data_IF_538182184871
#
_entry.id   IF_538182184871
#
_cell.length_a   1.000
_cell.length_b   1.000
_cell.length_c   1.000
_cell.angle_alpha   90.00
_cell.angle_beta   90.00
_cell.angle_gamma   90.00
#
_symmetry.space_group_name_H-M   'P 1'
#
loop_
_entity.id
_entity.type
_entity.pdbx_description
1 polymer ?
#
# COMPACT_ATOMS: atom_id res chain seq x y z
N UNK A 1 -17.16 -3.39 -1.58
CA UNK A 1 -16.07 -2.75 -2.09
C UNK A 1 -15.78 -1.67 -3.00
N UNK A 2 -15.37 -0.52 -2.46
CA UNK A 2 -15.26 0.39 -4.16
C UNK A 2 -14.69 -0.36 -4.82
N UNK A 3 -15.40 0.10 -6.29
CA UNK A 3 -15.04 0.03 -7.39
C UNK A 3 -13.43 0.28 -8.24
N UNK A 4 -12.69 -0.40 -9.09
CA UNK A 4 -11.47 -0.02 -8.94
C UNK A 4 -11.34 0.99 -9.87
N UNK A 5 -10.55 1.75 -9.51
CA UNK A 5 -10.93 4.19 -10.39
C UNK A 5 -10.52 3.40 -12.07
N UNK A 6 -11.49 3.71 -12.85
CA UNK A 6 -10.88 3.77 -14.71
C UNK A 6 -10.37 4.84 -14.89
N UNK A 7 -10.44 5.74 -14.06
CA UNK A 7 -9.64 7.25 -14.56
C UNK A 7 -8.77 7.33 -13.53
N UNK A 8 -7.55 8.14 -13.82
CA UNK A 8 -6.46 9.17 -12.57
C UNK A 8 -7.38 9.62 -11.71
N UNK A 9 -7.66 9.67 -10.92
CA UNK A 9 -8.47 11.02 -10.02
C UNK A 9 -7.30 11.04 -8.60
N UNK A 10 -7.31 11.88 -8.36
CA UNK A 10 -6.48 12.18 -6.96
C UNK A 10 -6.96 12.38 -6.37
N UNK A 11 -7.25 11.68 -4.82
CA UNK A 11 -7.82 11.94 -3.80
C UNK A 11 -6.71 12.61 -3.00
N UNK A 12 -7.30 12.88 -1.82
CA UNK A 12 -6.60 13.65 -0.86
C UNK A 12 -5.41 12.96 -0.36
N UNK A 13 -3.62 13.46 -0.47
CA UNK A 13 -2.78 12.53 -0.08
C UNK A 13 -1.61 14.13 0.48
N UNK A 14 -1.19 13.48 1.63
CA UNK A 14 0.36 14.54 1.97
C UNK A 14 0.71 14.60 0.71
N UNK A 15 2.25 15.52 0.96
CA UNK A 15 3.51 15.30 0.63
C UNK A 15 4.50 13.42 0.31
N UNK A 16 4.76 13.66 -0.85
CA UNK A 16 6.25 12.34 -0.84
C UNK A 16 7.08 12.75 0.51
N UNK A 17 6.79 12.20 1.50
CA UNK A 17 7.87 12.16 2.33
C UNK A 17 9.52 10.79 2.17
N UNK A 18 10.82 11.42 2.40
CA UNK A 18 11.31 10.83 1.82
C UNK A 18 12.15 9.88 3.59
N UNK A 19 11.99 8.61 3.72
CA UNK A 19 12.33 7.54 4.94
C UNK A 19 13.30 7.74 4.71
N UNK A 20 14.28 7.30 3.76
CA UNK A 20 15.41 6.66 3.69
C UNK A 20 15.82 7.02 2.41
N UNK A 21 17.70 6.75 2.16
CA UNK A 21 17.82 6.85 0.54
C UNK A 21 17.56 6.07 -0.41
N UNK A 22 16.06 6.64 -1.13
CA UNK A 22 15.34 5.82 -2.54
C UNK A 22 14.24 5.02 -1.98
N UNK A 23 13.89 5.42 -0.76
CA UNK A 23 12.72 5.30 -0.15
C UNK A 23 11.96 6.36 0.18
N UNK A 24 10.84 6.39 -0.56
CA UNK A 24 9.59 7.96 -0.43
C UNK A 24 8.38 6.69 0.14
N UNK A 25 7.51 7.53 1.20
CA UNK A 25 6.32 7.21 1.71
C UNK A 25 5.51 7.93 1.34
N UNK A 26 4.41 8.21 0.99
CA UNK A 26 3.07 9.26 0.78
C UNK A 26 1.64 8.22 1.89
N UNK A 27 1.34 8.62 2.49
CA UNK A 27 0.08 8.89 3.28
C UNK A 27 -1.76 9.47 2.03
N UNK A 28 -2.11 8.83 2.67
CA UNK A 28 -3.55 9.66 2.29
C UNK A 28 -4.74 8.87 2.22
N UNK A 29 -5.87 9.88 2.00
CA UNK A 29 -7.14 9.26 2.56
C UNK A 29 -8.04 8.64 1.48
N UNK A 30 -8.75 7.96 1.65
CA UNK A 30 -10.03 7.44 0.94
C UNK A 30 -11.36 8.17 1.57
N UNK A 31 -11.67 8.84 1.24
CA UNK A 31 -13.24 9.25 1.42
C UNK A 31 -14.53 8.50 1.26
N UNK A 32 -15.13 8.38 2.09
CA UNK A 32 -16.11 7.08 2.00
C UNK A 32 -17.10 7.64 2.96
N UNK A 33 -18.73 7.37 2.07
CA UNK A 33 -19.77 7.65 2.92
C UNK A 33 -19.72 7.03 4.33
N UNK A 34 -19.41 6.15 4.82
CA UNK A 34 -18.78 5.88 6.05
C UNK A 34 -17.59 5.79 7.28
N UNK A 35 -17.00 6.81 6.65
CA UNK A 35 -16.15 7.70 7.34
C UNK A 35 -14.61 7.75 6.00
N UNK A 36 -13.39 8.54 7.08
CA UNK A 36 -12.43 8.40 5.84
C UNK A 36 -11.35 7.24 6.62
N UNK A 37 -10.93 6.69 5.57
CA UNK A 37 -9.86 5.18 6.08
C UNK A 37 -8.25 5.76 4.77
N UNK A 38 -7.18 6.08 6.09
CA UNK A 38 -6.23 6.10 5.69
C UNK A 38 -5.71 4.98 4.72
N UNK A 39 -4.82 5.26 3.94
CA UNK A 39 -3.90 4.70 3.05
C UNK A 39 -2.27 4.68 2.52
N UNK A 40 -1.73 4.30 3.02
CA UNK A 40 -0.39 4.45 2.68
C UNK A 40 0.36 3.50 1.39
N UNK A 41 0.89 4.65 0.62
CA UNK A 41 1.91 4.02 -0.87
C UNK A 41 3.53 4.01 -0.22
N UNK A 42 3.85 3.06 -0.39
CA UNK A 42 5.56 3.33 -0.32
C UNK A 42 6.10 2.69 -1.66
N UNK A 43 7.34 3.39 -2.50
CA UNK A 43 7.60 3.60 -3.49
C UNK A 43 9.64 3.38 -2.76
N UNK A 44 9.77 2.42 -3.29
CA UNK A 44 11.27 1.87 -3.21
C UNK A 44 12.39 2.08 -4.47
N UNK A 45 13.08 2.40 -4.49
CA UNK A 45 14.05 2.42 -5.61
C UNK A 45 14.76 1.13 -5.80
N UNK A 46 14.96 0.50 -7.07
CA UNK A 46 15.58 -0.41 -7.64
C UNK A 46 16.78 -0.84 -8.10
N UNK A 47 17.81 -1.36 -8.18
CA UNK A 47 18.55 -1.47 -9.47
C UNK A 47 18.56 -1.32 -10.86
N UNK A 48 18.94 -0.33 -11.84
CA UNK A 48 18.53 -0.16 -13.07
C UNK A 48 17.72 0.65 -13.34
N UNK A 49 17.93 2.04 -12.10
CA UNK A 49 16.78 2.89 -12.69
C UNK A 49 15.16 2.57 -12.82
N UNK A 50 15.16 1.87 -11.81
CA UNK A 50 13.75 0.85 -11.81
C UNK A 50 13.43 1.23 -10.42
N UNK A 51 11.79 1.32 -10.35
CA UNK A 51 11.09 1.69 -8.98
C UNK A 51 10.16 0.56 -8.68
N UNK A 52 9.86 0.17 -7.47
CA UNK A 52 8.36 -0.81 -6.60
C UNK A 52 7.68 0.48 -5.74
N UNK A 53 6.28 0.29 -6.70
CA UNK A 53 5.29 1.01 -5.85
C UNK A 53 4.30 -0.03 -4.81
N UNK A 54 4.58 0.14 -3.85
CA UNK A 54 3.69 -0.86 -3.04
C UNK A 54 2.69 0.42 -1.98
N UNK A 55 1.30 -0.59 -2.55
CA UNK A 55 0.17 0.23 -2.26
C UNK A 55 -0.24 1.53 -2.95
N UNK A 56 -0.19 1.11 -4.25
CA UNK A 56 -0.59 2.52 -5.21
C UNK A 56 -1.45 3.65 -4.85
N UNK A 57 -1.31 4.68 -5.19
CA UNK A 57 -2.52 5.81 -4.88
C UNK A 57 -2.19 6.88 -6.03
N UNK A 58 -3.15 7.21 -6.47
CA UNK A 58 -3.43 8.62 -7.32
C UNK A 58 -2.84 9.73 -6.96
N UNK A 59 -1.16 9.91 -7.09
CA UNK A 59 -0.89 11.25 -6.92
C UNK A 59 -1.08 12.17 -8.04
N UNK A 60 -0.87 13.63 -7.44
CA UNK A 60 -0.87 14.54 -8.62
C UNK A 60 0.44 14.62 -9.20
N UNK A 61 0.71 15.12 -10.47
CA UNK A 61 2.00 15.39 -11.54
C UNK A 61 2.89 15.85 -10.61
N UNK A 62 3.23 16.75 -9.65
CA UNK A 62 4.60 17.06 -9.31
C UNK A 62 4.63 15.90 -8.32
N UNK A 63 4.05 15.39 -7.67
CA UNK A 63 4.46 14.03 -6.79
C UNK A 63 4.72 12.63 -7.94
N UNK A 64 4.29 12.73 -8.92
CA UNK A 64 4.38 11.68 -10.28
C UNK A 64 5.93 11.84 -10.30
N UNK A 65 6.21 13.06 -10.65
CA UNK A 65 7.71 13.43 -11.11
C UNK A 65 8.90 13.51 -10.42
N UNK A 66 8.63 13.53 -9.00
CA UNK A 66 9.48 13.12 -8.28
C UNK A 66 9.86 11.30 -7.92
N UNK A 67 8.71 10.39 -8.27
CA UNK A 67 8.87 9.42 -8.26
C UNK A 67 9.28 8.59 -9.62
N UNK A 68 8.96 9.31 -10.56
CA UNK A 68 9.82 9.21 -11.97
C UNK A 68 11.24 9.24 -12.31
N UNK A 69 11.75 10.56 -11.46
CA UNK A 69 13.03 11.15 -11.33
C UNK A 69 13.86 10.22 -10.34
N UNK A 70 13.01 9.53 -9.42
CA UNK A 70 13.66 8.29 -8.65
C UNK A 70 14.02 7.49 -9.71
N UNK A 71 12.91 6.53 -10.83
CA UNK A 71 13.17 5.63 -11.73
C UNK A 71 12.13 5.39 -12.05
N UNK A 72 11.79 4.44 -13.43
CA UNK A 72 10.80 4.03 -14.01
C UNK A 72 10.46 3.29 -13.56
N UNK A 73 8.92 3.15 -13.02
CA UNK A 73 7.80 2.55 -12.45
C UNK A 73 8.06 0.84 -12.76
N UNK A 74 8.65 -0.28 -11.94
CA UNK A 74 8.52 -1.70 -13.29
C UNK A 74 8.01 -2.08 -12.12
N UNK A 75 7.69 -2.01 -11.11
CA UNK A 75 6.74 -3.15 -10.31
C UNK A 75 5.97 -2.26 -8.90
N UNK A 76 4.72 -2.95 -9.27
CA UNK A 76 3.41 -2.54 -8.65
C UNK A 76 2.78 -4.01 -7.63
N UNK A 77 3.46 -3.61 -6.59
CA UNK A 77 2.93 -4.77 -4.99
C UNK A 77 1.67 -4.64 -4.81
N UNK A 78 0.38 -5.14 -4.81
CA UNK A 78 -1.13 -4.94 -4.39
C UNK A 78 -1.16 -6.03 -3.50
N UNK A 79 -0.73 -5.73 -1.97
CA UNK A 79 -0.68 -6.67 -0.90
C UNK A 79 -2.17 -7.04 -0.44
N UNK A 80 -2.96 -6.91 -1.53
CA UNK A 80 -4.37 -7.56 -1.13
C UNK A 80 -5.79 -6.62 -1.38
N UNK A 81 -6.92 -7.40 -1.22
CA UNK A 81 -8.22 -6.96 -2.50
C UNK A 81 -7.94 -5.34 -2.02
N UNK A 82 -8.23 -4.55 -1.00
CA UNK A 82 -8.29 -3.51 -0.19
C UNK A 82 -7.46 -2.19 -0.75
N UNK A 83 -6.26 -2.77 -1.56
CA UNK A 83 -5.23 -2.12 -2.24
C UNK A 83 -5.42 -2.22 -3.70
N UNK A 84 -6.50 -2.61 -4.52
CA UNK A 84 -6.87 -2.49 -5.97
C UNK A 84 -7.32 -1.95 -6.30
N UNK A 85 -7.85 -0.72 -5.49
CA UNK A 85 -8.91 0.75 -5.84
C UNK A 85 -7.80 1.73 -7.28
N UNK A 86 -6.56 1.22 -6.99
CA UNK A 86 -5.86 2.59 -7.83
C UNK A 86 -4.92 1.47 -9.07
N UNK A 87 -5.00 0.49 -8.72
CA UNK A 87 -3.93 -0.47 -9.41
C UNK A 87 -4.35 -0.76 -10.82
N UNK A 88 -5.84 -0.45 -11.29
CA UNK A 88 -6.03 -0.40 -12.83
C UNK A 88 -5.25 1.06 -13.59
N UNK A 89 -5.56 1.79 -12.94
CA UNK A 89 -5.32 3.18 -13.66
C UNK A 89 -3.82 3.63 -13.64
N UNK A 90 -3.28 2.75 -12.54
CA UNK A 90 -1.23 2.61 -12.48
C UNK A 90 -1.06 1.63 -13.76
N UNK A 91 -1.50 0.62 -13.99
CA UNK A 91 -1.31 -0.54 -15.05
C UNK A 91 -1.89 0.96 -16.70
N UNK A 92 -3.20 1.21 -16.45
CA UNK A 92 -2.92 2.00 -17.69
C UNK A 92 -2.08 2.82 -18.17
N UNK A 93 -1.58 3.63 -17.03
CA UNK A 93 -0.55 4.56 -17.28
C UNK A 93 1.36 3.93 -17.73
N UNK A 94 1.27 3.03 -16.74
CA UNK A 94 2.63 2.57 -17.00
C UNK A 94 1.87 0.97 -17.62
N UNK A 95 1.84 0.83 -18.84
CA UNK A 95 1.48 -0.55 -19.43
C UNK A 95 3.07 -1.75 -19.47
N UNK A 96 4.16 -1.18 -19.30
CA UNK A 96 5.53 -2.03 -18.72
C UNK A 96 5.28 -2.57 -17.32
N UNK A 97 4.48 -1.80 -16.03
CA UNK A 97 4.85 -2.42 -15.05
C UNK A 97 4.05 -3.72 -14.59
N UNK A 98 5.09 -4.16 -13.82
CA UNK A 98 4.30 -5.89 -13.18
C UNK A 98 3.85 -5.76 -12.10
N UNK A 99 2.80 -6.05 -12.36
CA UNK A 99 2.13 -5.97 -11.14
C UNK A 99 2.21 -7.51 -10.31
N UNK A 100 1.85 -7.72 -9.17
CA UNK A 100 1.90 -8.55 -8.30
C UNK A 100 1.20 -10.25 -8.28
N UNK A 101 1.06 -10.81 -8.44
CA UNK A 101 0.02 -11.94 -9.09
C UNK A 101 -0.56 -12.04 -8.15
N UNK A 102 -2.10 -11.98 -7.72
CA UNK A 102 -3.21 -12.19 -6.98
C UNK A 102 -2.45 -13.51 -6.52
N UNK A 103 -2.40 -13.36 -4.99
CA UNK A 103 -2.25 -15.45 -3.72
C UNK A 103 -3.10 -16.01 -4.69
N UNK A 104 -2.58 -17.19 -5.44
CA UNK A 104 -4.35 -17.98 -5.40
C UNK A 104 -4.99 -17.89 -4.23
N UNK A 105 -6.04 -18.35 -4.61
CA UNK A 105 -6.81 -18.19 -3.31
C UNK A 105 -7.02 -19.71 -3.04
N UNK A 106 -5.38 -20.11 -2.01
CA UNK A 106 -5.57 -21.50 -1.66
C UNK A 106 -7.08 -21.34 -0.36
N UNK A 107 -7.82 -22.50 -0.66
CA UNK A 107 -9.26 -22.60 0.02
C UNK A 107 -8.45 -22.72 1.34
N UNK A 108 -8.58 -21.42 2.20
CA UNK A 108 -8.29 -21.18 3.53
C UNK A 108 -9.00 -22.07 4.73
N UNK A 109 -8.51 -23.79 4.75
CA UNK A 109 -9.38 -24.12 5.76
C UNK A 109 -9.19 -23.68 6.99
N UNK A 110 -9.84 -23.33 7.17
CA UNK A 110 -10.64 -22.81 8.99
C UNK A 110 -10.08 -23.58 9.65
N UNK A 111 -9.43 -23.68 10.08
CA UNK A 111 -8.34 -24.25 11.15
C UNK A 111 -9.25 -23.33 12.45
N UNK A 112 -10.26 -24.49 13.31
CA UNK A 112 -10.61 -23.65 14.49
C UNK A 112 -9.44 -22.97 15.20
N UNK A 113 -9.89 -21.84 15.78
CA UNK A 113 -8.93 -20.80 16.75
C UNK A 113 -9.00 -22.27 18.24
N UNK A 114 -7.97 -23.15 18.49
CA UNK A 114 -8.43 -24.10 19.73
C UNK A 114 -8.23 -22.95 20.81
N UNK A 115 -9.74 -22.82 21.83
CA UNK A 115 -9.92 -22.22 22.78
C UNK A 115 -8.98 -22.42 23.30
N UNK A 116 -8.11 -21.06 23.85
CA UNK A 116 -7.59 -21.14 24.78
C UNK A 116 -8.58 -21.24 25.87
N UNK A 117 -8.61 -21.85 26.92
CA UNK A 117 -8.76 -21.94 28.37
C UNK A 117 -8.02 -21.05 29.16
N UNK A 118 -8.61 -20.34 30.14
CA UNK A 118 -8.27 -18.86 30.59
C UNK A 118 -7.35 -19.56 31.84
N UNK A 119 -5.74 -19.62 31.03
CA UNK A 119 -5.26 -20.00 32.34
C UNK A 119 -4.71 -18.78 33.24
N UNK A 120 -5.12 -18.58 34.72
CA UNK A 120 -4.58 -17.55 35.55
C UNK A 120 -3.37 -17.67 35.38
N UNK A 121 -2.63 -16.38 34.80
CA UNK A 121 -1.40 -15.87 35.58
C UNK A 121 -1.39 -14.63 35.10
N UNK A 122 -1.28 -13.78 36.37
CA UNK A 122 -0.94 -12.50 36.63
C UNK A 122 0.59 -12.24 36.85
N UNK A 123 0.76 -11.15 36.44
CA UNK A 123 2.13 -10.47 36.65
C UNK A 123 2.79 -11.00 34.74
N UNK A 124 2.99 -9.05 34.50
CA UNK A 124 3.89 -8.38 34.87
C UNK A 124 3.67 -7.05 34.51
N UNK A 125 3.12 -6.11 34.87
CA UNK A 125 3.11 -4.73 34.92
C UNK A 125 5.01 -4.23 34.81
N UNK A 126 5.45 -3.16 33.95
CA UNK A 126 6.71 -2.27 33.87
C UNK A 126 7.11 -2.47 33.09
N UNK A 127 7.73 -2.20 31.95
CA UNK A 127 8.27 -1.11 31.74
C UNK A 127 7.42 0.42 30.95
N UNK A 128 6.74 1.52 31.68
CA UNK A 128 6.97 2.15 30.88
C UNK A 128 8.49 3.43 31.09
N UNK A 129 9.73 3.79 30.18
CA UNK A 129 10.56 4.39 29.74
C UNK A 129 11.47 5.09 30.93
N UNK A 130 12.44 5.83 30.82
CA UNK A 130 13.73 6.39 31.19
C UNK A 130 13.09 6.85 32.81
#
# INVERSE_FOLDING_TARGET
MPATLEKWEVSPHDPLMEVDDGILTVTGDIVMPIGNFPRRMTVVRLAGNRTAIYSAIALNEPEMARIEAMGTPAILIVPGDHHRLDAKIWKDRYPDVKSSPRPARSRRSRKPFPSMRPATCWAIRRYAWS
#
